data_IF_508393620108
#
_entry.id   IF_508393620108
#
_cell.length_a   1.000
_cell.length_b   1.000
_cell.length_c   1.000
_cell.angle_alpha   90.00
_cell.angle_beta   90.00
_cell.angle_gamma   90.00
#
_symmetry.space_group_name_H-M   'P 1'
#
loop_
_entity.id
_entity.type
_entity.pdbx_description
1 polymer ?
#
# COMPACT_ATOMS: atom_id res chain seq x y z
N UNK A 1 -7.92 -12.79 8.37
CA UNK A 1 -7.69 -12.14 6.80
C UNK A 1 -7.82 -10.87 6.10
N UNK A 2 -6.97 -10.38 6.06
CA UNK A 2 -7.00 -8.83 5.64
C UNK A 2 -7.34 -8.00 4.35
N UNK A 3 -7.75 -7.28 3.64
CA UNK A 3 -7.47 -6.15 2.83
C UNK A 3 -6.57 -5.26 2.51
N UNK A 4 -5.22 -4.90 2.49
CA UNK A 4 -4.93 -3.76 2.15
C UNK A 4 -3.98 -3.38 1.14
N UNK A 5 -3.96 -2.04 0.19
CA UNK A 5 -3.70 -1.32 -0.55
C UNK A 5 -1.95 -1.88 -0.57
N UNK A 6 -1.20 -2.10 -1.56
CA UNK A 6 0.23 -1.86 -2.18
C UNK A 6 0.34 -0.93 -2.19
N UNK A 7 1.06 0.03 -1.76
CA UNK A 7 1.33 1.60 -1.86
C UNK A 7 2.80 1.44 -2.66
N UNK A 8 3.57 1.08 -2.28
CA UNK A 8 5.56 1.29 -2.66
C UNK A 8 5.44 -0.40 -2.79
N UNK A 9 6.81 -0.64 -3.68
CA UNK A 9 7.35 -1.53 -4.29
C UNK A 9 8.81 -0.96 -3.51
N UNK A 10 9.55 -2.42 -3.92
CA UNK A 10 11.28 -1.97 -3.61
C UNK A 10 11.75 -1.40 -3.99
N UNK A 11 12.45 -0.48 -3.47
CA UNK A 11 13.38 0.10 -3.70
C UNK A 11 12.83 2.01 -3.69
N UNK A 12 11.35 1.52 -4.00
CA UNK A 12 10.83 2.70 -3.80
C UNK A 12 10.76 3.32 -2.46
N UNK A 13 10.71 5.10 -2.55
CA UNK A 13 10.88 5.78 -1.04
C UNK A 13 9.81 6.10 -0.56
N UNK A 14 9.41 6.04 0.55
CA UNK A 14 7.86 6.51 1.07
C UNK A 14 8.13 7.65 2.43
N UNK A 15 6.99 8.44 2.31
CA UNK A 15 6.80 9.20 3.24
C UNK A 15 6.23 8.71 4.37
N UNK A 16 6.43 8.34 5.69
CA UNK A 16 5.58 7.50 6.62
C UNK A 16 4.85 8.76 7.52
N UNK A 17 3.58 7.90 8.10
CA UNK A 17 2.97 8.16 9.38
C UNK A 17 3.54 7.91 10.66
N UNK A 18 2.75 8.57 11.51
CA UNK A 18 2.58 8.30 12.91
C UNK A 18 1.80 7.05 13.24
N UNK A 19 1.89 5.97 13.59
CA UNK A 19 3.41 5.71 14.88
C UNK A 19 4.45 5.40 14.35
N UNK A 20 4.63 4.80 12.90
CA UNK A 20 6.42 4.87 12.39
C UNK A 20 7.42 5.51 13.00
N UNK A 21 8.79 5.03 13.44
CA UNK A 21 9.75 5.88 13.86
C UNK A 21 10.41 6.95 13.10
N UNK A 22 10.88 6.67 11.84
CA UNK A 22 11.05 7.43 10.65
C UNK A 22 10.27 7.94 10.07
N UNK A 23 10.08 9.08 9.99
CA UNK A 23 9.84 10.16 8.68
C UNK A 23 9.80 9.40 7.03
N UNK A 24 10.68 8.85 6.85
CA UNK A 24 10.98 8.28 5.33
C UNK A 24 11.38 6.90 5.78
N UNK A 25 10.93 6.09 4.69
CA UNK A 25 11.40 4.76 4.99
C UNK A 25 11.63 4.19 3.26
N UNK A 26 12.64 3.75 2.83
CA UNK A 26 13.10 3.07 1.59
C UNK A 26 12.94 1.59 1.44
N UNK A 27 11.82 1.29 0.71
CA UNK A 27 11.31 -0.81 1.03
C UNK A 27 12.17 -1.48 0.52
N UNK A 28 12.90 -2.34 1.19
CA UNK A 28 13.97 -3.03 1.23
C UNK A 28 13.19 -4.15 -0.14
N UNK A 29 13.99 -4.76 -0.84
CA UNK A 29 14.00 -5.86 -2.00
C UNK A 29 13.49 -7.48 -1.28
N UNK A 30 12.08 -7.68 -1.97
CA UNK A 30 11.63 -8.53 -1.65
C UNK A 30 10.31 -7.74 -0.85
N UNK A 31 10.34 -6.91 -0.30
CA UNK A 31 8.99 -6.16 0.32
C UNK A 31 8.05 -5.04 -0.45
N UNK A 32 7.30 -5.08 0.33
CA UNK A 32 6.10 -3.98 -0.23
C UNK A 32 5.84 -3.02 0.95
N UNK A 33 5.75 -2.17 0.90
CA UNK A 33 4.87 -1.38 1.77
C UNK A 33 3.24 -0.91 1.41
N UNK A 34 2.30 -1.26 2.41
CA UNK A 34 0.78 -1.41 2.23
C UNK A 34 0.50 -0.62 3.08
N UNK A 35 -0.98 0.47 3.01
CA UNK A 35 -1.34 0.73 3.72
C UNK A 35 -3.01 0.64 3.42
N UNK A 36 -3.96 1.09 4.63
CA UNK A 36 -5.21 0.68 4.79
C UNK A 36 -5.54 2.03 3.73
N UNK A 37 -7.17 2.31 3.51
CA UNK A 37 -7.95 3.32 2.99
C UNK A 37 -8.47 3.63 4.31
N UNK A 38 -8.17 3.86 5.66
CA UNK A 38 -8.98 4.95 6.46
C UNK A 38 -7.98 5.64 7.25
N UNK A 39 -7.68 6.95 6.74
CA UNK A 39 -6.47 7.85 7.78
C UNK A 39 -6.90 7.71 8.88
N UNK A 40 -7.36 7.09 9.46
CA UNK A 40 -7.31 6.88 11.29
C UNK A 40 -6.95 5.83 11.35
N UNK A 41 -4.96 5.25 11.70
CA UNK A 41 -4.01 4.43 12.46
C UNK A 41 -4.64 3.58 13.33
N UNK A 42 -6.01 4.19 13.90
CA UNK A 42 -6.33 3.63 15.48
C UNK A 42 -7.07 2.34 14.71
N UNK A 43 -7.88 2.67 13.58
CA UNK A 43 -8.73 1.49 13.51
C UNK A 43 -7.79 0.19 12.30
N UNK A 44 -6.75 0.52 11.80
CA UNK A 44 -6.34 -0.57 11.00
C UNK A 44 -4.89 0.07 11.13
N UNK A 45 -4.26 -1.49 11.57
CA UNK A 45 -3.12 -1.44 11.10
C UNK A 45 -2.05 -1.76 9.99
N UNK A 46 -1.54 -1.11 9.48
CA UNK A 46 -0.70 -1.25 7.78
C UNK A 46 0.64 -0.99 8.31
N UNK A 47 1.55 -0.60 7.77
CA UNK A 47 2.96 -0.29 7.45
C UNK A 47 3.26 0.57 7.97
N UNK A 48 2.47 1.24 8.46
CA UNK A 48 2.97 2.88 9.34
C UNK A 48 3.21 2.49 10.55
N UNK A 49 2.41 1.13 10.80
CA UNK A 49 2.68 0.93 12.24
C UNK A 49 3.58 -0.66 12.66
N UNK A 50 3.49 -1.40 11.25
CA UNK A 50 4.62 -2.40 11.35
C UNK A 50 5.88 -2.54 10.39
N UNK A 51 5.95 -1.67 9.70
CA UNK A 51 6.98 -1.23 8.67
C UNK A 51 6.48 -2.00 7.26
N UNK A 52 7.61 -2.36 6.57
CA UNK A 52 7.91 -2.90 5.19
C UNK A 52 7.74 -4.33 5.16
N UNK A 53 6.41 -4.77 4.50
CA UNK A 53 6.34 -6.73 4.47
C UNK A 53 6.89 -7.31 3.63
N UNK A 54 6.69 -8.34 4.06
CA UNK A 54 7.38 -9.70 2.85
C UNK A 54 6.35 -9.61 1.61
N UNK A 55 6.65 -9.43 0.53
CA UNK A 55 5.95 -9.96 -0.52
C UNK A 55 4.72 -11.09 -0.82
N UNK A 56 5.65 -12.31 -0.09
CA UNK A 56 5.25 -13.43 0.05
C UNK A 56 4.57 -13.76 0.97
N UNK A 57 3.91 -12.46 2.29
CA UNK A 57 2.94 -12.82 2.55
C UNK A 57 1.52 -12.68 2.00
N UNK A 58 1.44 -11.73 0.76
CA UNK A 58 0.46 -11.50 -1.00
C UNK A 58 -0.26 -12.66 -0.40
N UNK A 59 -1.24 -13.60 -0.45
CA UNK A 59 -2.14 -14.62 -0.96
C UNK A 59 -2.86 -13.97 -2.27
N UNK A 60 -3.63 -13.09 -2.12
CA UNK A 60 -4.22 -12.59 -3.22
C UNK A 60 -4.31 -11.49 -3.83
N UNK A 61 -4.64 -11.05 -4.69
CA UNK A 61 -4.54 -10.35 -5.55
C UNK A 61 -6.42 -9.68 -6.07
N UNK A 62 -6.59 -8.50 -5.42
CA UNK A 62 -8.06 -7.87 -5.48
C UNK A 62 -8.20 -7.40 -6.98
N UNK A 63 -9.37 -7.82 -8.26
CA UNK A 63 -8.84 -7.54 -9.35
C UNK A 63 -10.28 -6.39 -9.55
N UNK A 64 -11.25 -5.96 -8.95
CA UNK A 64 -12.32 -5.74 -9.34
C UNK A 64 -14.04 -5.49 -8.58
N UNK A 65 -14.52 -4.95 -8.59
CA UNK A 65 -15.61 -4.27 -7.33
C UNK A 65 -16.51 -5.22 -8.44
N UNK A 66 -17.93 -6.08 -7.23
CA UNK A 66 -19.04 -6.44 -7.78
C UNK A 66 -19.85 -6.03 -7.50
N UNK A 67 -20.37 -5.47 -6.63
CA UNK A 67 -20.99 -4.78 -5.99
C UNK A 67 -20.55 -3.21 -5.12
N UNK A 68 -21.80 -1.94 -5.14
CA UNK A 68 -22.66 -2.10 -6.07
C UNK A 68 -22.54 -2.10 -7.55
N UNK A 69 -23.49 -2.47 -8.34
CA UNK A 69 -23.26 -2.40 -9.69
C UNK A 69 -23.08 -1.33 -10.49
N UNK A 70 -23.45 0.06 -10.11
CA UNK A 70 -23.14 1.05 -10.75
C UNK A 70 -21.52 1.34 -10.54
N UNK A 71 -21.39 0.53 -9.45
CA UNK A 71 -19.28 0.87 -9.10
C UNK A 71 -18.88 -0.61 -9.67
N UNK A 72 -19.17 -1.39 -10.32
CA UNK A 72 -18.75 -2.79 -10.76
C UNK A 72 -17.77 -2.26 -11.79
N UNK A 73 -16.23 -3.68 -11.72
CA UNK A 73 -15.46 -3.04 -12.91
C UNK A 73 -14.30 -3.47 -12.22
N UNK A 74 -13.38 -3.26 -13.59
CA UNK A 74 -11.87 -3.85 -12.51
C UNK A 74 -11.03 -2.60 -12.16
N UNK A 75 -10.57 -2.79 -11.04
CA UNK A 75 -9.57 -1.99 -10.36
C UNK A 75 -8.40 -2.15 -11.17
N UNK A 76 -8.14 -0.79 -11.67
CA UNK A 76 -6.70 -0.28 -12.14
C UNK A 76 -5.98 0.61 -11.40
N UNK A 77 -4.84 0.44 -10.93
CA UNK A 77 -4.08 1.33 -10.16
C UNK A 77 -3.66 2.75 -10.87
N UNK A 78 -3.87 3.30 -11.75
CA UNK A 78 -3.95 4.77 -12.36
C UNK A 78 -5.67 5.22 -12.21
N UNK A 79 -6.72 4.31 -11.48
CA UNK A 79 -7.56 5.31 -11.04
C UNK A 79 -7.20 5.21 -9.57
N UNK A 80 -6.45 5.12 -8.54
CA UNK A 80 -6.42 5.28 -7.16
C UNK A 80 -5.46 6.27 -6.91
N UNK A 81 -6.35 7.54 -5.84
CA UNK A 81 -5.91 8.71 -5.83
C UNK A 81 -5.27 8.93 -3.89
N UNK A 82 -4.17 8.39 -3.81
CA UNK A 82 -4.21 8.05 -2.71
C UNK A 82 -3.26 9.37 -2.21
N UNK A 83 -3.23 9.61 -0.91
CA UNK A 83 -2.02 10.79 -0.03
C UNK A 83 -1.29 10.60 0.25
N UNK A 84 -0.57 9.32 -0.21
CA UNK A 84 0.82 8.67 -0.05
C UNK A 84 1.42 9.15 -0.45
N UNK A 85 2.85 10.03 -0.23
CA UNK A 85 4.33 10.72 -1.14
C UNK A 85 4.90 9.87 -1.01
N UNK A 86 4.97 8.96 -2.85
CA UNK A 86 6.12 7.86 -2.65
C UNK A 86 7.08 8.38 -4.05
N UNK A 87 8.28 8.12 -3.57
CA UNK A 87 9.49 8.86 -4.64
C UNK A 87 9.61 7.43 -5.05
N UNK A 88 9.23 7.13 -6.68
CA UNK A 88 9.17 5.98 -7.32
C UNK A 88 11.03 5.62 -7.51
N UNK A 89 11.13 4.41 -7.62
CA UNK A 89 12.90 4.00 -8.16
C UNK A 89 12.58 4.12 -9.68
N UNK A 90 13.90 4.64 -10.22
CA UNK A 90 13.88 5.10 -11.76
C UNK A 90 13.78 3.71 -12.07
N UNK A 91 13.30 2.96 -12.75
CA UNK A 91 13.13 1.20 -13.06
C UNK A 91 12.69 0.23 -12.53
N UNK A 92 11.77 -0.06 -12.92
CA UNK A 92 11.15 -1.38 -12.99
C UNK A 92 9.88 -0.55 -12.41
N UNK A 93 8.35 -1.09 -12.70
CA UNK A 93 7.58 -2.14 -13.50
C UNK A 93 6.68 -1.63 -14.02
#
# INVERSE_FOLDING_TARGET
MVVKRVVALEGDVVATRAPYPFAVETVPLGHVWVEGEHPEARMSLDSNTYGPISKSLIARKVKGIVWPFAKAGLLRWEDYKGNSRVIKRDGAY
#
